data_IF_407741936547
#
_entry.id   IF_407741936547
#
_cell.length_a   1.000
_cell.length_b   1.000
_cell.length_c   1.000
_cell.angle_alpha   90.00
_cell.angle_beta   90.00
_cell.angle_gamma   90.00
#
_symmetry.space_group_name_H-M   'P 1'
#
loop_
_entity.id
_entity.type
_entity.pdbx_description
1 polymer ?
#
# COMPACT_ATOMS: atom_id res chain seq x y z
N UNK A 1 7.15 9.37 2.46
CA UNK A 1 8.26 9.58 1.44
C UNK A 1 9.45 8.53 2.05
N UNK A 2 10.57 8.62 1.21
CA UNK A 2 11.66 7.35 1.45
C UNK A 2 12.81 8.98 1.23
N UNK A 3 13.93 9.51 1.68
CA UNK A 3 14.75 9.45 1.30
C UNK A 3 16.33 8.78 0.65
N UNK A 4 16.76 8.80 -0.28
CA UNK A 4 18.31 8.49 -0.84
C UNK A 4 19.05 7.99 0.71
N UNK A 5 19.40 6.74 1.03
CA UNK A 5 20.21 6.26 1.90
C UNK A 5 21.30 5.29 1.16
N UNK A 6 22.41 5.53 1.50
CA UNK A 6 23.22 4.39 1.27
C UNK A 6 22.89 2.77 1.55
N UNK A 7 22.09 2.89 3.04
CA UNK A 7 22.04 1.66 3.84
C UNK A 7 20.83 0.70 3.15
N UNK A 8 19.82 2.12 2.17
CA UNK A 8 18.66 1.27 1.40
C UNK A 8 18.89 0.96 -0.19
N UNK A 9 20.40 0.76 -0.67
CA UNK A 9 20.74 0.58 -2.11
C UNK A 9 20.69 -0.59 -2.36
N UNK A 10 20.79 -0.96 -3.40
CA UNK A 10 20.76 -2.54 -3.47
C UNK A 10 22.63 -2.30 -4.25
N UNK A 11 22.72 -3.35 -5.11
CA UNK A 11 24.07 -3.27 -5.86
C UNK A 11 24.20 -2.48 -6.60
N UNK A 12 23.28 -2.23 -7.55
CA UNK A 12 23.07 -1.44 -8.74
C UNK A 12 23.64 -0.07 -7.74
N UNK A 13 23.43 0.60 -7.07
CA UNK A 13 23.58 1.70 -6.16
C UNK A 13 22.34 2.24 -6.05
N UNK A 14 20.79 2.08 -6.89
CA UNK A 14 19.79 2.63 -6.28
C UNK A 14 18.81 1.74 -5.56
N UNK A 15 18.10 2.35 -4.63
CA UNK A 15 17.19 1.88 -4.01
C UNK A 15 16.93 0.21 -4.05
N UNK A 16 16.76 -0.11 -3.37
CA UNK A 16 16.53 -1.79 -2.63
C UNK A 16 15.17 -2.00 -2.99
N UNK A 17 14.86 -2.80 -3.90
CA UNK A 17 13.72 -3.70 -4.53
C UNK A 17 12.36 -4.00 -3.24
N UNK A 18 13.19 -4.40 -2.27
CA UNK A 18 12.71 -4.36 -0.70
C UNK A 18 11.86 -3.15 0.09
N UNK A 19 12.81 -2.03 -0.22
CA UNK A 19 12.70 -0.55 0.49
C UNK A 19 11.45 0.01 -0.67
N UNK A 20 11.76 -0.02 -1.90
CA UNK A 20 10.72 0.43 -2.61
C UNK A 20 9.13 -0.04 -1.98
N UNK A 21 9.29 -1.52 -1.68
CA UNK A 21 8.15 -2.58 -1.55
C UNK A 21 8.07 -1.92 0.04
N UNK A 22 8.31 -1.80 0.60
CA UNK A 22 8.21 -1.20 2.17
C UNK A 22 7.31 -0.19 1.72
N UNK A 23 7.62 1.04 1.08
CA UNK A 23 7.86 2.06 1.22
C UNK A 23 5.82 2.34 0.53
N UNK A 24 5.64 1.01 -0.80
CA UNK A 24 4.50 1.26 -0.98
C UNK A 24 3.32 0.42 -0.04
N UNK A 25 4.09 -0.38 0.08
CA UNK A 25 3.14 -1.49 1.24
C UNK A 25 2.68 -0.69 2.08
N UNK A 26 3.53 0.36 3.14
CA UNK A 26 3.13 0.89 4.46
C UNK A 26 2.15 2.17 3.91
N UNK A 27 2.51 2.78 2.42
CA UNK A 27 1.11 3.98 1.82
C UNK A 27 0.15 3.40 1.54
N UNK A 28 -0.23 1.85 1.36
CA UNK A 28 -1.63 1.28 1.04
C UNK A 28 -2.16 0.70 2.62
N UNK A 29 -0.96 0.17 3.72
CA UNK A 29 -1.80 -0.04 4.72
C UNK A 29 -2.25 1.36 5.07
N UNK A 30 -1.45 2.07 5.69
CA UNK A 30 -2.08 3.47 5.65
C UNK A 30 -3.69 4.09 4.75
N UNK A 31 -3.61 3.85 3.95
CA UNK A 31 -5.04 3.96 3.11
C UNK A 31 -6.02 2.93 3.39
N UNK A 32 -5.68 1.69 3.59
CA UNK A 32 -6.43 0.60 4.40
C UNK A 32 -6.90 1.11 5.97
N UNK A 33 -5.86 1.30 6.19
CA UNK A 33 -6.28 1.38 7.76
C UNK A 33 -7.60 2.78 8.08
N UNK A 34 -7.14 3.82 7.36
CA UNK A 34 -8.13 4.72 7.68
C UNK A 34 -9.73 4.59 7.02
N UNK A 35 -9.80 3.59 6.29
CA UNK A 35 -10.83 2.61 6.28
C UNK A 35 -11.61 2.06 7.57
N UNK A 36 -10.99 0.96 7.96
CA UNK A 36 -10.70 -0.35 8.95
C UNK A 36 -10.93 0.47 10.10
N UNK A 37 -10.14 1.10 10.75
CA UNK A 37 -9.73 1.50 12.05
C UNK A 37 -10.95 2.39 12.81
N UNK A 38 -12.05 3.05 12.02
CA UNK A 38 -13.42 3.68 12.07
C UNK A 38 -14.50 2.91 12.69
N UNK A 39 -14.40 1.44 11.78
CA UNK A 39 -15.23 0.62 12.25
C UNK A 39 -14.77 -0.53 13.58
N UNK A 40 -13.51 -0.19 13.93
CA UNK A 40 -12.94 -1.12 15.08
C UNK A 40 -12.37 -2.22 14.24
N UNK A 41 -11.74 -2.24 13.11
CA UNK A 41 -11.19 -2.99 12.67
C UNK A 41 -9.85 -2.95 12.78
N UNK A 42 -9.23 -3.98 12.04
CA UNK A 42 -7.35 -4.06 11.63
C UNK A 42 -7.44 -4.59 10.31
N UNK A 43 -6.49 -4.17 9.80
CA UNK A 43 -5.80 -4.84 8.42
C UNK A 43 -4.82 -5.99 8.63
N UNK A 44 -4.93 -7.08 7.49
CA UNK A 44 -3.82 -7.86 7.25
C UNK A 44 -3.67 -7.70 5.86
N UNK A 45 -2.35 -7.85 5.15
CA UNK A 45 -1.63 -7.97 4.20
C UNK A 45 -2.17 -9.31 3.55
N UNK A 46 -2.86 -9.96 2.24
CA UNK A 46 -3.37 -11.16 2.02
C UNK A 46 -2.70 -11.19 0.83
N UNK A 47 -2.07 -10.13 -0.10
CA UNK A 47 -1.51 -10.71 -1.27
C UNK A 47 -0.80 -9.19 -1.79
N UNK A 48 0.34 -9.15 -2.77
CA UNK A 48 0.10 -7.80 -3.17
C UNK A 48 1.16 -8.19 -4.45
N UNK A 49 0.46 -7.66 -5.91
CA UNK A 49 1.31 -7.50 -7.01
C UNK A 49 2.06 -6.89 -7.19
N UNK A 50 3.16 -6.59 -7.62
CA UNK A 50 3.87 -5.02 -7.91
C UNK A 50 5.00 -5.17 -9.28
N UNK A 51 5.26 -4.46 -9.97
CA UNK A 51 5.84 -4.03 -11.27
C UNK A 51 6.38 -2.97 -10.89
N UNK A 52 8.23 -3.18 -10.49
CA UNK A 52 9.17 -2.31 -11.04
C UNK A 52 9.26 -1.98 -12.28
N UNK A 53 9.24 -0.40 -12.45
CA UNK A 53 8.81 -0.37 -14.07
C UNK A 53 10.44 0.87 -14.51
N UNK A 54 11.42 0.90 -13.52
CA UNK A 54 13.04 1.65 -13.95
C UNK A 54 13.56 1.52 -12.80
N UNK A 55 14.40 2.18 -12.95
CA UNK A 55 15.22 2.36 -11.41
C UNK A 55 15.00 3.45 -10.63
N UNK A 56 14.64 2.95 -9.50
CA UNK A 56 14.70 4.40 -8.63
C UNK A 56 15.75 5.23 -8.19
N UNK A 57 15.66 6.63 -7.97
CA UNK A 57 17.58 7.20 -8.14
C UNK A 57 16.28 8.63 -7.35
N UNK A 58 17.25 9.08 -5.95
CA UNK A 58 16.64 10.22 -5.66
C UNK A 58 15.82 9.44 -4.17
N UNK A 59 15.46 10.39 -3.66
CA UNK A 59 13.78 10.23 -2.68
C UNK A 59 12.92 10.15 -3.36
N UNK A 60 12.01 9.19 -2.78
CA UNK A 60 10.96 8.35 -3.51
C UNK A 60 9.55 8.98 -2.42
N UNK A 61 8.64 9.16 -3.81
CA UNK A 61 7.26 8.82 -2.65
C UNK A 61 6.22 8.15 -3.59
N UNK A 62 5.41 8.04 -2.34
CA UNK A 62 4.71 6.74 -2.68
C UNK A 62 3.10 7.58 -2.71
N UNK A 63 2.23 7.51 -3.66
CA UNK A 63 0.49 7.81 -3.78
C UNK A 63 -0.31 6.95 -3.98
N UNK A 64 -1.45 6.34 -2.47
CA UNK A 64 -2.04 5.24 -2.36
C UNK A 64 -3.63 5.84 -2.52
N UNK A 65 -4.10 5.07 -3.52
CA UNK A 65 -5.70 5.26 -3.98
C UNK A 65 -6.52 3.88 -3.45
N UNK A 66 -7.85 4.15 -3.13
CA UNK A 66 -8.45 2.75 -2.95
C UNK A 66 -8.89 2.58 -4.13
N UNK A 67 -9.36 1.86 -4.84
CA UNK A 67 -9.96 1.36 -5.68
C UNK A 67 -11.48 1.96 -6.21
N UNK A 68 -11.50 2.64 -7.18
CA UNK A 68 -12.69 3.76 -7.46
C UNK A 68 -13.51 2.77 -7.84
N UNK A 69 -13.76 1.20 -8.16
CA UNK A 69 -14.69 0.61 -8.18
C UNK A 69 -15.39 0.04 -6.77
N UNK A 70 -14.64 0.24 -5.78
CA UNK A 70 -14.78 -0.42 -4.44
C UNK A 70 -16.22 0.48 -3.97
N UNK A 71 -17.26 -0.73 -3.87
CA UNK A 71 -18.95 -0.01 -3.18
C UNK A 71 -18.48 -0.25 -1.74
N UNK A 72 -17.67 0.85 -1.12
CA UNK A 72 -17.48 1.15 0.75
C UNK A 72 -18.44 0.91 1.52
N UNK A 73 -19.87 1.36 0.53
CA UNK A 73 -20.70 0.66 1.76
C UNK A 73 -21.79 -0.62 1.70
N UNK A 74 -21.42 -1.34 0.39
CA UNK A 74 -21.19 -2.96 1.10
C UNK A 74 -20.36 -3.56 1.69
N UNK A 75 -18.99 -3.37 1.59
CA UNK A 75 -17.79 -3.49 2.57
C UNK A 75 -17.98 -2.98 3.99
N UNK A 76 -18.69 -2.00 4.14
CA UNK A 76 -19.07 -2.05 5.42
C UNK A 76 -20.34 -2.69 6.51
N UNK A 77 -21.20 -3.09 5.53
CA UNK A 77 -22.33 -3.75 5.80
C UNK A 77 -21.95 -5.39 6.48
N UNK A 78 -21.29 -5.76 5.43
CA UNK A 78 -20.76 -7.42 5.38
C UNK A 78 -19.50 -7.14 6.32
N UNK A 79 -19.15 -6.37 6.65
CA UNK A 79 -18.42 -5.71 8.39
C UNK A 79 -18.92 -6.03 9.39
N UNK A 80 -19.89 -5.41 9.26
CA UNK A 80 -20.90 -5.28 10.45
C UNK A 80 -21.31 -6.91 10.32
N UNK A 81 -21.97 -7.27 9.90
CA UNK A 81 -22.75 -8.68 10.22
C UNK A 81 -21.41 -10.08 10.82
N UNK A 82 -20.15 -9.85 9.87
CA UNK A 82 -19.35 -11.09 9.71
C UNK A 82 -18.41 -10.49 10.30
N UNK A 83 -17.28 -9.51 10.85
CA UNK A 83 -16.69 -8.82 11.04
C UNK A 83 -15.33 -9.34 10.23
N UNK A 84 -15.73 -8.99 9.25
CA UNK A 84 -14.62 -9.55 7.42
C UNK A 84 -14.65 -8.47 6.84
N UNK A 85 -14.13 -8.38 6.37
CA UNK A 85 -13.89 -7.34 4.61
C UNK A 85 -12.43 -7.70 4.13
N UNK A 86 -12.83 -7.73 3.03
CA UNK A 86 -11.57 -7.43 1.77
C UNK A 86 -11.71 -6.10 0.84
N UNK A 87 -10.17 -5.72 0.90
CA UNK A 87 -10.48 -3.84 0.19
C UNK A 87 -9.04 -4.24 -0.95
N UNK A 88 -8.77 -3.21 -1.90
CA UNK A 88 -7.95 -3.74 -3.03
C UNK A 88 -7.59 -1.68 -2.53
N UNK A 89 -5.90 -1.70 -2.76
CA UNK A 89 -5.22 -0.22 -3.15
C UNK A 89 -4.83 0.13 -3.82
N UNK A 90 -4.19 0.43 -4.62
CA UNK A 90 -3.27 0.72 -6.05
C UNK A 90 -2.42 1.64 -4.91
N UNK A 91 -1.00 1.26 -5.71
CA UNK A 91 0.29 2.45 -5.11
C UNK A 91 1.35 3.07 -6.53
N UNK A 92 1.18 3.99 -6.77
CA UNK A 92 2.11 4.10 -7.53
C UNK A 92 3.35 5.06 -6.94
N UNK A 93 4.46 4.61 -7.01
CA UNK A 93 5.99 5.06 -6.40
C UNK A 93 6.24 6.11 -7.64
N UNK A 94 7.08 7.35 -7.59
CA UNK A 94 7.54 8.12 -7.76
C UNK A 94 9.15 8.74 -7.68
N UNK A 95 9.76 8.96 -8.57
CA UNK A 95 10.96 9.48 -7.74
C UNK A 95 10.74 11.44 -7.95
N UNK A 96 11.91 12.03 -8.17
CA UNK A 96 11.90 13.25 -7.92
C UNK A 96 11.48 14.25 -9.36
N UNK A 97 11.96 13.32 -10.28
CA UNK A 97 11.50 13.37 -11.72
C UNK A 97 10.12 13.29 -12.29
N UNK A 98 9.30 13.23 -11.31
CA UNK A 98 7.68 12.19 -11.33
C UNK A 98 7.51 11.34 -11.69
N UNK A 99 8.73 9.99 -12.35
CA UNK A 99 8.42 8.85 -13.20
C UNK A 99 8.31 8.08 -12.15
N UNK A 100 7.01 6.99 -12.36
CA UNK A 100 7.06 5.69 -12.12
C UNK A 100 8.01 4.80 -11.81
N UNK A 101 8.37 4.53 -10.90
CA UNK A 101 9.41 3.59 -10.17
C UNK A 101 8.61 2.10 -9.82
N UNK A 102 7.51 2.12 -9.19
CA UNK A 102 6.67 0.90 -8.84
C UNK A 102 5.44 1.39 -8.77
N UNK A 103 4.83 0.53 -9.69
CA UNK A 103 3.14 0.49 -9.41
C UNK A 103 2.74 -1.13 -9.28
N UNK A 104 1.76 -0.78 -8.30
CA UNK A 104 1.08 -2.05 -6.95
C UNK A 104 -0.53 -2.09 -6.65
N UNK A 105 -0.86 -3.11 -6.76
CA UNK A 105 -2.51 -3.52 -6.47
C UNK A 105 -1.77 -4.40 -4.46
N UNK A 106 -2.43 -4.12 -3.74
CA UNK A 106 -2.39 -4.59 -2.43
C UNK A 106 -3.45 -4.84 -1.44
N UNK A 107 -3.93 -6.16 -1.74
CA UNK A 107 -5.12 -6.97 -1.35
C UNK A 107 -5.03 -6.87 0.61
N UNK A 108 -5.87 -5.95 1.02
CA UNK A 108 -5.84 -6.33 2.33
C UNK A 108 -7.35 -7.15 2.66
N UNK A 109 -7.32 -8.12 4.09
CA UNK A 109 -8.04 -8.55 4.92
C UNK A 109 -8.14 -7.54 6.39
N UNK A 110 -10.00 -7.37 6.03
CA UNK A 110 -10.33 -5.86 7.46
C UNK A 110 -11.08 -7.21 8.31
N UNK A 111 -10.38 -7.25 9.58
CA UNK A 111 -11.09 -8.15 10.85
C UNK A 111 -11.28 -7.61 11.87
N UNK A 112 -12.34 -7.54 12.44
CA UNK A 112 -12.48 -7.19 13.93
C UNK A 112 -11.70 -7.42 14.67
N UNK A 113 -11.42 -6.72 15.24
CA UNK A 113 -11.13 -7.15 16.77
C UNK A 113 -11.34 -7.42 17.69
N UNK A 114 -10.74 -8.41 18.28
CA UNK A 114 -11.77 -9.26 19.36
C UNK A 114 -11.10 -7.99 20.62
N UNK A 115 -12.53 -7.92 21.41
CA UNK A 115 -12.35 -7.46 22.66
C UNK A 115 -12.01 -8.14 23.61
#
# INVERSE_FOLDING_TARGET
VQGDRADLRNYAGTAHAGAIYTLAETAAGVAADQLAAPWGGFILLASAQVRYTRRAQGTLAAEARLDPAADIGALREEFARSGRGALVVTVTVRDPGGEAVLEGSFDYAIRRRKT
#
